data_IF_147503477315
#
_entry.id   IF_147503477315
#
_cell.length_a   1.000
_cell.length_b   1.000
_cell.length_c   1.000
_cell.angle_alpha   90.00
_cell.angle_beta   90.00
_cell.angle_gamma   90.00
#
_symmetry.space_group_name_H-M   'P 1'
#
loop_
_entity.id
_entity.type
_entity.pdbx_description
1 polymer ?
#
# COMPACT_ATOMS: atom_id res chain seq x y z
N UNK A 1 -13.03 20.12 -2.07
CA UNK A 1 -11.88 21.11 -1.31
C UNK A 1 -11.24 20.64 -0.31
N UNK A 2 -9.49 21.14 0.21
CA UNK A 2 -9.39 20.70 0.91
C UNK A 2 -9.41 21.31 2.21
N UNK A 3 -9.56 20.04 3.27
CA UNK A 3 -9.69 20.33 4.71
C UNK A 3 -8.62 19.46 5.63
N UNK A 4 -9.15 19.60 6.78
CA UNK A 4 -8.24 18.30 7.66
C UNK A 4 -8.88 18.18 8.83
N UNK A 5 -8.21 17.12 9.56
CA UNK A 5 -8.40 16.57 10.91
C UNK A 5 -7.38 16.22 11.39
N UNK A 6 -7.79 15.75 12.96
CA UNK A 6 -6.46 14.67 13.48
C UNK A 6 -6.60 13.59 12.82
N UNK A 7 -5.56 13.19 12.89
CA UNK A 7 -5.53 11.19 12.85
C UNK A 7 -4.62 10.46 14.08
N UNK A 8 -4.74 9.25 14.15
CA UNK A 8 -3.64 8.42 14.90
C UNK A 8 -2.37 9.20 15.52
N UNK A 9 -1.80 9.39 14.34
CA UNK A 9 0.21 9.81 13.92
C UNK A 9 0.32 11.48 14.17
N UNK A 10 -0.48 12.26 14.13
CA UNK A 10 -0.55 13.44 13.62
C UNK A 10 -1.93 14.48 14.06
N UNK A 11 -1.68 15.64 14.57
CA UNK A 11 -2.95 16.54 15.15
C UNK A 11 -3.66 17.10 13.82
N UNK A 12 -2.99 16.98 12.43
CA UNK A 12 -3.54 17.94 11.35
C UNK A 12 -2.90 16.84 10.15
N UNK A 13 -4.35 16.28 9.55
CA UNK A 13 -3.72 15.38 8.36
C UNK A 13 -4.98 16.19 7.14
N UNK A 14 -4.56 16.81 6.22
CA UNK A 14 -5.19 17.20 4.96
C UNK A 14 -5.55 15.91 4.06
N UNK A 15 -6.89 16.32 3.89
CA UNK A 15 -7.26 15.19 2.71
C UNK A 15 -8.57 16.07 1.53
N UNK A 16 -8.97 15.37 0.70
CA UNK A 16 -10.06 15.92 -0.23
C UNK A 16 -11.26 15.66 0.18
N UNK A 17 -12.39 16.50 1.03
CA UNK A 17 -13.71 16.36 1.54
C UNK A 17 -14.28 15.52 0.33
N UNK A 18 -14.54 16.05 -0.87
CA UNK A 18 -15.01 15.12 -1.69
C UNK A 18 -14.88 13.54 -2.11
N UNK A 19 -13.95 13.37 -1.41
CA UNK A 19 -13.59 11.80 -1.56
C UNK A 19 -14.14 10.88 -0.24
N UNK A 20 -14.70 10.07 -1.06
CA UNK A 20 -15.94 8.88 -0.25
C UNK A 20 -15.00 7.96 0.38
N UNK A 21 -14.23 7.93 -0.18
CA UNK A 21 -13.46 6.57 0.58
C UNK A 21 -11.92 6.88 1.81
N UNK A 22 -11.06 7.71 0.94
CA UNK A 22 -9.94 7.90 2.17
C UNK A 22 -10.28 9.29 2.73
N UNK A 23 -11.10 10.26 2.27
CA UNK A 23 -11.30 11.46 2.59
C UNK A 23 -12.90 11.27 3.84
N UNK A 24 -13.58 10.39 3.68
CA UNK A 24 -14.45 9.80 4.86
C UNK A 24 -14.35 9.27 5.71
N UNK A 25 -13.10 8.43 5.48
CA UNK A 25 -12.18 7.64 6.82
C UNK A 25 -11.74 8.56 7.37
N UNK A 26 -10.82 9.70 7.07
CA UNK A 26 -9.89 10.09 7.69
C UNK A 26 -10.95 11.23 8.89
N UNK A 27 -12.37 11.61 8.01
CA UNK A 27 -13.50 12.51 8.79
C UNK A 27 -13.97 12.26 9.71
N UNK A 28 -14.37 10.94 9.34
CA UNK A 28 -14.83 10.15 10.00
C UNK A 28 -14.04 9.57 11.50
N UNK A 29 -13.17 8.80 11.05
CA UNK A 29 -12.29 7.82 11.89
C UNK A 29 -11.08 8.32 12.14
N UNK A 30 -10.51 8.94 11.98
CA UNK A 30 -9.37 9.54 11.92
C UNK A 30 -8.12 8.88 11.29
N UNK A 31 -8.53 7.90 10.68
CA UNK A 31 -7.81 6.76 10.13
C UNK A 31 -8.50 5.95 8.80
N UNK A 32 -7.45 5.38 7.97
CA UNK A 32 -7.85 4.83 6.86
C UNK A 32 -6.71 3.65 6.66
N UNK A 33 -7.32 2.42 6.28
CA UNK A 33 -7.12 1.16 6.75
C UNK A 33 -6.20 0.73 7.78
N UNK A 34 -5.75 1.07 8.82
CA UNK A 34 -5.47 1.02 10.00
C UNK A 34 -4.95 -0.39 10.44
N UNK A 35 -5.99 -1.47 10.20
CA UNK A 35 -5.31 -2.80 10.12
C UNK A 35 -3.98 -3.59 9.31
N UNK A 36 -4.15 -2.34 8.10
CA UNK A 36 -2.94 -2.66 7.43
C UNK A 36 -1.17 -1.87 8.71
N UNK A 37 -1.54 -1.32 8.46
CA UNK A 37 -0.58 -0.41 9.61
C UNK A 37 -0.61 -1.47 10.73
N UNK A 38 -1.13 -2.35 11.03
CA UNK A 38 -1.07 -2.92 12.41
C UNK A 38 -0.45 -4.10 12.37
N UNK A 39 -0.84 -4.64 11.38
CA UNK A 39 0.16 -5.72 10.46
C UNK A 39 1.06 -5.81 10.13
N UNK A 40 1.70 -4.48 9.33
CA UNK A 40 3.07 -4.06 9.00
C UNK A 40 4.07 -3.58 10.09
N UNK A 41 3.55 -3.06 11.43
CA UNK A 41 4.31 -2.55 12.30
C UNK A 41 5.00 -3.89 12.91
N UNK A 42 5.14 -4.88 12.94
CA UNK A 42 5.32 -5.83 13.09
C UNK A 42 6.65 -6.26 12.35
N UNK A 43 6.81 -5.30 11.43
CA UNK A 43 8.07 -5.63 10.58
C UNK A 43 9.28 -4.10 9.96
N UNK A 44 8.42 -3.07 10.93
CA UNK A 44 8.86 -2.00 11.14
C UNK A 44 9.24 -1.52 12.31
N UNK A 45 10.94 -1.13 12.07
CA UNK A 45 11.46 -0.42 13.42
C UNK A 45 12.43 0.41 13.29
N UNK A 46 12.90 1.27 14.39
CA UNK A 46 13.82 2.43 14.12
C UNK A 46 15.04 2.52 13.58
N UNK A 47 15.39 1.42 13.11
CA UNK A 47 16.21 1.13 12.26
C UNK A 47 15.63 0.53 10.71
N UNK A 48 14.26 0.64 10.52
CA UNK A 48 14.22 -0.09 8.79
C UNK A 48 14.12 1.56 8.47
N UNK A 49 14.24 0.71 6.74
CA UNK A 49 13.97 1.60 5.61
C UNK A 49 12.63 0.99 4.93
N UNK A 50 11.89 1.86 4.91
CA UNK A 50 10.34 1.32 4.27
C UNK A 50 10.21 2.02 2.80
N UNK A 51 9.67 1.69 1.47
CA UNK A 51 9.38 2.19 0.73
C UNK A 51 7.43 2.17 0.62
N UNK A 52 6.53 3.41 0.22
CA UNK A 52 6.07 3.59 -0.01
C UNK A 52 5.52 3.98 -1.33
N UNK A 53 5.75 2.65 -2.01
CA UNK A 53 4.63 2.86 -3.59
C UNK A 53 3.33 2.72 -3.84
N UNK A 54 3.07 4.16 -4.20
CA UNK A 54 1.74 4.64 -4.28
C UNK A 54 0.91 5.16 -2.71
N UNK A 55 1.71 6.17 -2.29
CA UNK A 55 1.48 6.83 -0.93
C UNK A 55 0.58 7.85 -1.07
N UNK A 56 0.07 8.33 -1.89
CA UNK A 56 -1.51 8.46 -2.41
C UNK A 56 -1.71 10.19 -1.42
N UNK A 57 -2.35 10.12 -0.65
CA UNK A 57 -1.94 11.63 0.40
C UNK A 57 -1.11 11.22 1.61
N UNK A 58 -0.43 10.43 1.67
CA UNK A 58 0.26 10.28 2.87
C UNK A 58 -0.08 9.29 3.97
N UNK A 59 -1.18 8.58 4.20
CA UNK A 59 -1.76 7.87 5.87
C UNK A 59 -0.65 7.01 6.12
N UNK A 60 -0.16 6.12 5.19
CA UNK A 60 0.75 5.41 5.61
C UNK A 60 2.07 5.34 5.56
N UNK A 61 2.66 6.57 4.43
CA UNK A 61 3.45 7.17 4.61
C UNK A 61 4.04 7.78 6.03
N UNK A 62 2.73 8.70 6.67
CA UNK A 62 3.12 9.27 8.13
C UNK A 62 2.98 8.26 9.16
N UNK A 63 2.19 6.95 8.50
CA UNK A 63 1.88 6.09 9.63
C UNK A 63 3.53 5.05 9.84
N UNK A 64 4.16 5.06 8.62
CA UNK A 64 5.24 4.19 8.05
C UNK A 64 6.61 4.95 9.22
N UNK A 65 6.56 6.56 9.19
CA UNK A 65 7.37 7.42 9.09
C UNK A 65 7.76 7.63 10.88
N UNK A 66 6.59 7.47 11.84
CA UNK A 66 6.27 7.04 13.23
C UNK A 66 7.18 6.20 13.77
N UNK A 67 7.50 5.09 13.14
CA UNK A 67 8.01 4.01 13.64
C UNK A 67 9.64 3.91 12.58
N UNK A 68 9.74 4.04 11.70
CA UNK A 68 10.96 3.87 10.54
C UNK A 68 11.85 4.71 11.06
N UNK A 69 13.47 4.14 10.31
CA UNK A 69 14.45 5.16 10.34
C UNK A 69 14.21 6.23 9.19
N UNK A 70 13.90 5.26 8.17
CA UNK A 70 13.43 6.27 6.79
C UNK A 70 12.28 5.52 5.93
N UNK A 71 11.35 6.39 5.40
CA UNK A 71 10.03 6.73 4.56
C UNK A 71 10.75 7.08 3.09
N UNK A 72 10.99 6.33 2.26
CA UNK A 72 10.66 7.10 0.67
C UNK A 72 9.37 6.77 -0.39
N UNK A 73 8.25 7.52 -0.08
CA UNK A 73 7.41 7.51 -0.50
C UNK A 73 7.39 7.98 -1.98
N UNK A 74 6.67 7.03 -3.11
CA UNK A 74 6.15 7.17 -4.21
C UNK A 74 4.82 7.74 -4.58
N UNK A 75 4.67 8.55 -5.51
CA UNK A 75 3.55 8.99 -6.20
C UNK A 75 3.39 10.07 -7.41
N UNK A 76 2.51 9.16 -8.27
CA UNK A 76 2.49 10.33 -9.56
C UNK A 76 1.45 11.00 -9.85
N UNK A 77 0.04 11.04 -8.75
CA UNK A 77 -0.93 11.98 -9.58
C UNK A 77 -0.66 13.24 -8.31
N UNK A 78 -0.45 14.33 -9.52
CA UNK A 78 -0.55 15.79 -9.06
C UNK A 78 -0.93 16.51 -7.28
N UNK A 79 -2.28 15.55 -7.13
CA UNK A 79 -3.08 16.35 -7.02
C UNK A 79 -3.11 15.50 -5.45
N UNK A 80 -2.92 14.38 -5.29
CA UNK A 80 -2.41 13.50 -4.34
C UNK A 80 -0.79 13.60 -3.88
N UNK A 81 0.08 13.75 -4.66
CA UNK A 81 1.40 13.97 -4.12
C UNK A 81 1.00 15.30 -3.59
N UNK A 82 0.78 16.76 -3.59
CA UNK A 82 0.15 18.03 -3.56
C UNK A 82 0.28 17.85 -1.75
N UNK A 83 -1.23 16.87 -1.38
CA UNK A 83 -1.34 16.67 -0.18
C UNK A 83 -0.30 15.74 0.38
N UNK A 84 0.20 14.65 -0.32
CA UNK A 84 1.68 13.93 0.34
C UNK A 84 2.54 14.74 1.20
N UNK A 85 2.96 15.60 0.27
CA UNK A 85 3.99 16.56 0.45
C UNK A 85 3.39 17.59 1.72
N UNK A 86 2.36 17.97 1.72
CA UNK A 86 1.55 18.63 2.82
C UNK A 86 1.52 18.18 3.97
N UNK A 87 1.24 17.07 3.78
CA UNK A 87 1.31 15.58 5.11
C UNK A 87 1.64 15.28 6.01
N UNK A 88 3.18 15.34 4.57
CA UNK A 88 4.70 14.74 5.37
C UNK A 88 5.89 16.06 5.40
N UNK A 89 5.48 17.14 5.22
CA UNK A 89 6.75 18.15 5.11
C UNK A 89 7.44 18.47 6.60
N UNK A 90 6.58 18.14 7.95
CA UNK A 90 7.40 18.41 8.94
C UNK A 90 7.99 17.02 9.29
N UNK A 91 8.03 15.86 9.09
CA UNK A 91 8.88 14.37 8.75
C UNK A 91 10.26 14.91 8.44
N UNK A 92 11.69 14.81 9.16
CA UNK A 92 12.86 14.52 8.48
C UNK A 92 13.21 13.23 8.15
N UNK A 93 12.25 12.17 8.46
CA UNK A 93 12.89 10.85 8.05
C UNK A 93 12.03 10.55 6.37
N UNK A 94 11.12 11.49 6.16
CA UNK A 94 10.17 10.89 4.78
C UNK A 94 11.22 11.72 3.65
N UNK A 95 11.23 10.83 2.40
CA UNK A 95 11.67 11.38 0.96
C UNK A 95 10.68 10.86 0.26
N UNK A 96 10.17 11.82 -0.53
CA UNK A 96 8.78 12.04 -1.74
C UNK A 96 9.61 12.15 -2.90
N UNK A 97 9.49 11.37 -4.10
CA UNK A 97 9.18 11.12 -4.95
C UNK A 97 8.02 11.41 -6.35
N UNK A 98 7.99 12.15 -6.95
CA UNK A 98 6.40 12.49 -7.66
C UNK A 98 7.27 11.65 -8.99
N UNK A 99 6.96 10.35 -9.26
CA UNK A 99 6.79 9.68 -10.33
C UNK A 99 6.16 8.56 -10.50
N UNK A 100 5.84 8.18 -11.04
CA UNK A 100 5.10 6.03 -10.99
C UNK A 100 6.60 5.50 -10.63
N UNK A 101 6.27 4.52 -10.09
CA UNK A 101 7.51 3.00 -10.24
C UNK A 101 7.00 1.95 -11.27
N UNK A 102 7.48 1.61 -12.34
CA UNK A 102 7.53 0.86 -13.52
C UNK A 102 8.18 0.06 -13.62
N UNK A 103 8.53 -1.14 -14.91
CA UNK A 103 10.22 -1.62 -15.52
C UNK A 103 10.17 -1.06 -15.92
N UNK A 104 9.81 0.41 -16.80
CA UNK A 104 10.76 1.04 -17.75
C UNK A 104 10.54 2.64 -17.24
N UNK A 105 12.25 3.35 -17.98
CA UNK A 105 12.00 5.00 -17.91
C UNK A 105 11.69 5.49 -18.56
N UNK A 106 11.10 6.44 -18.63
CA UNK A 106 9.89 7.24 -19.60
C UNK A 106 8.96 8.12 -19.09
N UNK A 107 7.89 8.43 -19.76
CA UNK A 107 6.45 8.77 -19.69
C UNK A 107 5.59 8.28 -19.79
N UNK A 108 4.53 8.57 -18.79
CA UNK A 108 3.31 8.03 -19.29
C UNK A 108 1.99 9.10 -18.93
N UNK A 109 1.36 8.42 -18.51
CA UNK A 109 -0.38 9.12 -18.41
C UNK A 109 -0.70 8.34 -17.08
N UNK A 110 -1.13 8.79 -16.34
CA UNK A 110 -2.33 8.43 -14.76
C UNK A 110 -3.35 9.02 -14.53
N UNK A 111 -4.28 8.31 -14.33
CA UNK A 111 -6.01 8.97 -14.61
C UNK A 111 -5.94 10.41 -13.75
N UNK A 112 -6.75 10.60 -13.85
CA UNK A 112 -6.78 12.58 -13.22
C UNK A 112 -8.44 12.02 -12.45
N UNK A 113 -8.68 13.18 -11.63
CA UNK A 113 -10.52 13.03 -11.20
C UNK A 113 -10.24 14.76 -10.71
N UNK A 114 -12.13 14.99 -10.78
CA UNK A 114 -12.21 16.09 -10.64
C UNK A 114 -12.66 16.26 -9.01
N UNK A 115 -11.85 16.95 -8.32
CA UNK A 115 -12.29 17.71 -6.82
C UNK A 115 -13.89 17.76 -6.44
N UNK A 116 -14.18 18.91 -7.59
CA UNK A 116 -15.01 19.60 -7.27
C UNK A 116 -16.54 18.48 -7.18
N UNK A 117 -16.58 17.07 -7.41
CA UNK A 117 -17.49 15.93 -7.77
C UNK A 117 -17.24 14.68 -6.19
N UNK A 118 -17.88 14.33 -6.01
CA UNK A 118 -17.71 12.99 -5.12
C UNK A 118 -16.99 12.18 -5.93
N UNK A 119 -16.09 11.52 -5.48
CA UNK A 119 -15.20 10.50 -6.14
C UNK A 119 -14.40 9.13 -4.94
N UNK A 120 -13.93 8.11 -5.58
CA UNK A 120 -12.38 7.64 -4.93
C UNK A 120 -11.31 8.50 -5.71
N UNK A 121 -10.82 9.13 -5.01
CA UNK A 121 -9.48 9.09 -5.19
C UNK A 121 -8.24 8.77 -4.92
N UNK A 122 -8.26 7.90 -4.41
CA UNK A 122 -7.84 6.67 -4.24
C UNK A 122 -7.34 5.88 -5.85
N UNK A 123 -8.33 5.69 -6.57
CA UNK A 123 -8.31 4.81 -7.55
C UNK A 123 -7.19 5.69 -8.74
N UNK A 124 -6.56 6.04 -8.70
CA UNK A 124 -5.55 6.59 -9.94
C UNK A 124 -5.01 5.24 -10.14
N UNK A 125 -5.29 5.17 -11.84
CA UNK A 125 -4.42 4.13 -12.34
C UNK A 125 -3.93 4.11 -13.35
N UNK A 126 -2.71 3.65 -13.93
CA UNK A 126 -2.33 4.23 -15.54
C UNK A 126 -3.31 4.07 -16.46
N UNK A 127 -2.89 4.89 -17.43
CA UNK A 127 -4.01 5.07 -18.88
C UNK A 127 -3.69 5.32 -19.81
N UNK A 128 -4.27 5.96 -20.47
CA UNK A 128 -3.90 6.21 -22.65
C UNK A 128 -3.97 7.75 -22.43
N UNK A 129 -4.27 7.95 -21.44
CA UNK A 129 -4.82 9.83 -21.54
C UNK A 129 -4.52 10.19 -20.18
N UNK A 130 -4.53 11.65 -19.64
CA UNK A 130 -4.74 12.24 -18.55
C UNK A 130 -3.77 12.50 -18.23
N UNK A 131 -3.49 13.03 -16.63
CA UNK A 131 -2.20 13.36 -16.62
C UNK A 131 -0.76 12.78 -17.00
N UNK A 132 0.20 13.55 -17.26
CA UNK A 132 1.38 13.03 -17.35
C UNK A 132 1.87 12.94 -16.23
N UNK A 133 2.70 11.29 -16.55
CA UNK A 133 4.09 11.64 -15.30
C UNK A 133 5.46 10.91 -15.93
N UNK A 134 6.54 10.91 -14.75
CA UNK A 134 7.29 10.35 -15.39
C UNK A 134 7.14 8.65 -14.68
N UNK A 135 7.80 7.79 -15.46
CA UNK A 135 7.99 6.40 -14.87
C UNK A 135 9.31 6.44 -14.88
N UNK A 136 9.90 5.80 -13.45
CA UNK A 136 11.22 4.96 -12.88
C UNK A 136 11.20 3.39 -12.65
N UNK A 137 12.58 3.00 -12.74
CA UNK A 137 12.28 1.44 -12.10
C UNK A 137 13.29 1.89 -11.20
N UNK A 138 12.75 1.01 -9.93
CA UNK A 138 13.32 1.13 -8.52
C UNK A 138 14.93 0.44 -8.39
N UNK A 139 14.83 -0.48 -9.46
CA UNK A 139 16.37 -0.61 -9.50
C UNK A 139 17.16 0.36 -9.71
N UNK A 140 17.02 1.47 -10.58
CA UNK A 140 17.79 2.53 -10.79
C UNK A 140 17.64 4.17 -10.01
N UNK A 141 17.10 3.70 -8.82
CA UNK A 141 16.65 4.82 -7.75
C UNK A 141 17.51 4.43 -6.74
N UNK A 142 18.75 5.47 -6.41
CA UNK A 142 19.82 5.47 -5.69
C UNK A 142 19.44 5.45 -4.14
N UNK A 143 18.43 4.36 -3.67
CA UNK A 143 18.22 4.21 -2.43
C UNK A 143 18.37 3.33 -1.11
N UNK A 144 18.54 3.44 -0.20
CA UNK A 144 18.94 2.94 0.40
C UNK A 144 18.19 1.34 0.62
N UNK A 145 19.22 0.27 0.84
CA UNK A 145 18.16 -1.18 0.55
C UNK A 145 16.98 -1.06 2.20
N UNK A 146 16.05 -1.85 1.06
CA UNK A 146 14.82 -1.54 2.41
C UNK A 146 14.40 -2.79 3.06
N UNK A 147 13.71 -2.44 3.90
CA UNK A 147 13.37 -3.86 4.98
C UNK A 147 11.71 -4.13 4.82
N UNK A 148 10.90 -3.44 4.51
CA UNK A 148 9.53 -3.20 3.56
C UNK A 148 9.43 -2.70 2.57
N UNK A 149 8.71 -3.18 1.33
CA UNK A 149 7.99 -2.28 0.49
C UNK A 149 6.38 -2.27 0.53
N UNK A 150 5.89 -1.49 0.65
CA UNK A 150 4.32 -1.48 0.22
C UNK A 150 3.74 -0.95 -1.14
N UNK A 151 3.29 -2.18 -2.04
CA UNK A 151 3.12 -1.75 -3.52
C UNK A 151 1.40 -1.47 -3.86
N UNK A 152 0.97 -0.42 -3.75
CA UNK A 152 -0.56 -0.40 -3.87
C UNK A 152 -0.65 0.82 -5.04
N UNK A 153 -0.94 0.43 -6.53
CA UNK A 153 -0.48 1.34 -7.36
C UNK A 153 -2.02 0.84 -8.53
N UNK A 154 -2.95 0.19 -8.21
CA UNK A 154 -4.04 0.50 -8.81
C UNK A 154 -3.73 -0.65 -10.23
N UNK A 155 -3.50 -2.36 -10.33
CA UNK A 155 -3.16 -2.46 -11.34
C UNK A 155 -1.88 -2.64 -12.19
N UNK A 156 -0.92 -1.31 -11.54
CA UNK A 156 0.67 -1.85 -12.36
C UNK A 156 1.52 -2.27 -11.41
N UNK A 157 0.78 -3.37 -10.34
CA UNK A 157 2.32 -3.96 -9.09
C UNK A 157 3.20 -4.92 -10.24
N UNK A 158 2.57 -5.39 -10.88
CA UNK A 158 3.38 -6.76 -12.27
C UNK A 158 4.71 -5.49 -12.63
N UNK A 159 4.32 -4.59 -12.92
CA UNK A 159 5.51 -3.75 -13.67
C UNK A 159 6.31 -3.25 -12.43
N UNK A 160 5.68 -2.90 -11.42
CA UNK A 160 6.37 -2.33 -10.02
C UNK A 160 7.64 -3.62 -10.43
N UNK A 161 7.06 -5.03 -9.46
CA UNK A 161 7.58 -5.79 -9.23
C UNK A 161 8.96 -6.47 -10.31
N UNK A 162 8.80 -5.78 -11.55
CA UNK A 162 10.16 -6.07 -12.78
C UNK A 162 10.68 -4.72 -12.84
N UNK A 163 10.62 -3.95 -12.20
CA UNK A 163 11.58 -2.71 -12.01
C UNK A 163 11.86 -2.77 -10.59
N UNK A 164 11.73 -3.22 -9.93
CA UNK A 164 12.47 -3.75 -8.52
C UNK A 164 12.73 -5.00 -8.12
N UNK A 165 12.79 -5.69 -9.25
CA UNK A 165 13.40 -7.11 -9.12
C UNK A 165 15.03 -7.45 -8.37
N UNK A 166 15.91 -7.05 -9.18
CA UNK A 166 17.51 -6.45 -8.48
C UNK A 166 17.06 -6.45 -6.97
N UNK A 167 16.69 -5.06 -6.72
CA UNK A 167 16.27 -4.94 -5.22
C UNK A 167 15.83 -6.08 -4.38
N UNK A 168 14.38 -6.77 -4.79
CA UNK A 168 13.77 -7.73 -4.24
C UNK A 168 15.07 -9.14 -3.94
N UNK A 169 15.42 -9.24 -5.06
CA UNK A 169 15.96 -10.61 -4.92
C UNK A 169 17.43 -10.38 -4.63
N UNK A 170 17.99 -9.37 -4.16
CA UNK A 170 19.32 -9.13 -3.25
C UNK A 170 18.62 -8.88 -1.80
N UNK A 171 17.97 -8.12 -1.48
CA UNK A 171 17.81 -7.83 -0.22
C UNK A 171 16.43 -8.56 0.86
N UNK A 172 15.87 -9.00 0.10
CA UNK A 172 14.51 -9.89 0.65
C UNK A 172 13.56 -8.78 1.93
N UNK A 173 13.17 -7.76 1.25
CA UNK A 173 12.60 -7.14 2.12
C UNK A 173 11.00 -7.56 2.41
N UNK A 174 10.48 -7.41 3.69
CA UNK A 174 8.89 -8.09 3.61
C UNK A 174 8.24 -7.06 2.54
N UNK A 175 7.22 -7.41 1.66
CA UNK A 175 6.23 -6.85 0.67
C UNK A 175 5.23 -7.03 1.02
N UNK A 176 4.34 -5.96 1.12
CA UNK A 176 2.81 -5.70 1.04
C UNK A 176 1.77 -4.93 -0.15
N UNK A 177 1.34 -5.92 -0.58
CA UNK A 177 1.02 -5.53 -2.26
C UNK A 177 -0.39 -5.35 -2.33
N UNK A 178 -1.35 -4.68 -3.14
CA UNK A 178 -2.56 -5.09 -3.72
C UNK A 178 -2.44 -6.15 -4.37
N UNK A 179 -3.74 -7.22 -4.33
CA UNK A 179 -3.99 -8.89 -5.22
C UNK A 179 -5.09 -8.24 -5.98
N UNK A 180 -4.45 -7.71 -6.70
CA UNK A 180 -5.58 -7.57 -8.07
C UNK A 180 -5.63 -8.74 -8.94
N UNK A 181 -6.71 -9.95 -9.48
CA UNK A 181 -6.18 -10.45 -9.64
C UNK A 181 -6.69 -10.47 -11.12
N UNK A 182 -5.60 -10.87 -12.43
CA UNK A 182 -5.79 -10.72 -13.62
C UNK A 182 -4.85 -9.68 -14.31
N UNK A 183 -3.62 -9.31 -13.46
CA UNK A 183 -2.91 -8.13 -14.21
C UNK A 183 -1.75 -9.12 -13.42
N UNK A 184 -1.13 -9.86 -14.13
CA UNK A 184 0.24 -10.73 -14.13
C UNK A 184 0.20 -11.28 -12.66
N UNK A 185 -0.86 -11.14 -11.62
CA UNK A 185 -0.70 -11.96 -10.09
C UNK A 185 0.15 -13.13 -10.21
N UNK A 186 -0.25 -14.24 -11.16
CA UNK A 186 0.95 -15.87 -11.84
C UNK A 186 2.16 -15.27 -12.03
N UNK A 187 2.45 -14.68 -12.68
CA UNK A 187 3.87 -13.84 -13.01
C UNK A 187 4.69 -13.36 -11.79
N UNK A 188 3.90 -12.45 -10.80
CA UNK A 188 3.71 -12.26 -8.90
C UNK A 188 4.15 -13.15 -8.21
N UNK A 189 3.43 -13.91 -8.64
CA UNK A 189 3.69 -15.75 -7.45
C UNK A 189 5.05 -16.38 -7.71
N UNK A 190 5.00 -16.38 -8.85
CA UNK A 190 6.37 -17.55 -9.46
C UNK A 190 7.62 -16.79 -9.17
N UNK A 191 6.85 -15.58 -9.57
CA UNK A 191 8.37 -14.75 -8.92
C UNK A 191 9.34 -14.33 -7.56
N UNK A 192 8.31 -14.36 -6.62
CA UNK A 192 7.80 -14.70 -5.26
C UNK A 192 8.36 -15.45 -4.65
N UNK A 193 7.90 -16.54 -5.39
CA UNK A 193 8.06 -18.20 -4.37
C UNK A 193 9.69 -18.52 -5.25
N UNK A 194 9.65 -18.31 -6.46
CA UNK A 194 11.20 -18.67 -6.94
C UNK A 194 12.15 -18.33 -5.90
N UNK A 195 11.88 -16.94 -5.29
CA UNK A 195 12.92 -16.38 -4.50
C UNK A 195 12.40 -16.59 -3.00
N UNK A 196 12.04 -18.08 -3.08
CA UNK A 196 11.63 -18.15 -1.66
C UNK A 196 10.66 -17.49 -0.46
N UNK A 197 9.75 -16.81 -1.03
CA UNK A 197 8.74 -16.07 -0.37
C UNK A 197 7.95 -16.86 0.19
N UNK A 198 6.97 -17.08 1.04
CA UNK A 198 5.74 -17.63 1.43
C UNK A 198 4.99 -16.23 1.43
N UNK A 199 3.59 -16.23 0.53
CA UNK A 199 2.62 -14.97 0.53
C UNK A 199 1.39 -15.31 1.20
N UNK A 200 0.83 -14.64 1.67
CA UNK A 200 -0.62 -14.72 2.39
C UNK A 200 -1.21 -13.56 2.35
N UNK A 201 -2.73 -13.86 1.54
CA UNK A 201 -3.49 -13.38 1.88
C UNK A 201 -4.39 -12.11 3.13
N UNK A 202 -4.06 -10.97 2.95
CA UNK A 202 -4.81 -10.39 4.25
C UNK A 202 -5.49 -9.31 3.77
N UNK A 203 -7.19 -9.95 4.29
CA UNK A 203 -8.20 -9.09 3.89
C UNK A 203 -8.53 -7.66 4.49
N UNK A 204 -8.87 -6.31 4.40
CA UNK A 204 -8.41 -5.01 5.08
C UNK A 204 -10.09 -4.48 4.80
N UNK A 205 -10.25 -4.51 5.64
CA UNK A 205 -11.66 -3.79 5.84
C UNK A 205 -11.51 -2.28 6.11
N UNK A 206 -12.36 -1.52 5.54
CA UNK A 206 -12.59 0.03 5.58
C UNK A 206 -12.80 0.31 6.56
N UNK A 207 -13.72 0.04 7.36
CA UNK A 207 -14.19 0.43 9.09
C UNK A 207 -13.06 -0.56 10.20
N UNK A 208 -12.62 0.10 10.77
CA UNK A 208 -11.88 -0.55 12.09
C UNK A 208 -12.91 -0.12 13.23
N UNK A 209 -13.70 -1.20 13.82
CA UNK A 209 -14.08 -1.29 14.72
C UNK A 209 -13.48 -0.64 15.89
N UNK A 210 -11.81 -0.30 16.61
CA UNK A 210 -11.19 0.33 17.26
C UNK A 210 -10.81 1.45 16.65
N UNK A 211 -11.07 2.05 16.16
CA UNK A 211 -10.99 3.24 14.89
C UNK A 211 -10.68 4.52 16.01
N UNK A 212 -9.65 5.72 15.65
CA UNK A 212 -8.81 6.37 16.36
C UNK A 212 -10.03 7.64 17.06
N UNK A 213 -11.18 7.72 16.48
CA UNK A 213 -11.79 8.58 16.74
C UNK A 213 -13.34 7.90 17.69
N UNK A 214 -12.44 6.53 18.06
CA UNK A 214 -14.55 6.39 18.48
C UNK A 214 -15.80 5.80 17.95
N UNK A 215 -15.74 6.13 16.62
CA UNK A 215 -16.85 6.35 16.34
C UNK A 215 -17.69 4.95 15.89
N UNK A 216 -18.80 4.41 16.30
CA UNK A 216 -19.30 2.71 16.23
C UNK A 216 -19.87 2.78 14.78
N UNK A 217 -20.53 4.00 13.95
CA UNK A 217 -20.93 3.25 13.36
C UNK A 217 -20.09 2.90 12.27
N UNK A 218 -20.11 2.08 11.24
CA UNK A 218 -19.79 2.06 9.97
C UNK A 218 -20.62 2.32 8.82
N UNK A 219 -20.14 3.37 8.12
CA UNK A 219 -20.81 3.76 6.92
C UNK A 219 -20.05 3.17 6.01
N UNK A 220 -19.14 2.04 5.93
CA UNK A 220 -18.66 1.53 4.44
C UNK A 220 -18.83 -0.53 4.64
N UNK A 221 -19.82 -0.21 5.40
CA UNK A 221 -20.63 -1.98 5.19
C UNK A 221 -19.37 -2.50 5.34
N UNK A 222 -19.58 -3.60 4.75
CA UNK A 222 -18.79 -4.90 4.63
C UNK A 222 -17.53 -4.61 3.16
N UNK A 223 -17.49 -3.41 2.96
CA UNK A 223 -16.17 -3.06 2.05
C UNK A 223 -14.77 -3.03 2.45
N UNK A 224 -13.88 -2.94 1.78
CA UNK A 224 -12.66 -3.23 1.93
C UNK A 224 -11.86 -4.24 0.61
N UNK A 225 -11.07 -4.45 1.37
CA UNK A 225 -10.15 -4.64 0.00
C UNK A 225 -8.97 -6.12 0.24
N UNK A 226 -9.02 -7.10 -0.66
CA UNK A 226 -7.49 -7.75 -0.24
C UNK A 226 -6.34 -7.57 -1.07
N UNK A 227 -5.45 -7.46 0.08
CA UNK A 227 -3.97 -7.44 0.18
C UNK A 227 -3.11 -8.69 0.34
N UNK A 228 -1.95 -8.76 -0.09
CA UNK A 228 -0.73 -10.00 0.16
C UNK A 228 0.45 -9.22 1.02
N UNK A 229 0.74 -10.55 1.43
CA UNK A 229 2.27 -9.73 2.51
C UNK A 229 3.12 -11.56 2.35
N UNK A 230 4.15 -10.97 1.23
CA UNK A 230 5.04 -12.02 1.13
C UNK A 230 5.75 -11.50 2.64
N UNK A 231 6.14 -13.08 2.74
CA UNK A 231 7.65 -12.79 4.07
C UNK A 231 8.63 -13.55 2.92
N UNK A 232 9.67 -13.44 3.40
CA UNK A 232 10.86 -14.15 3.01
C UNK A 232 10.77 -15.06 4.24
N UNK A 233 11.73 -16.09 3.74
CA UNK A 233 12.06 -17.43 4.67
C UNK A 233 12.90 -16.73 5.78
N UNK A 234 13.38 -15.82 6.04
CA UNK A 234 13.92 -15.71 7.15
C UNK A 234 12.55 -14.97 8.24
N UNK A 235 12.00 -14.71 8.03
CA UNK A 235 10.70 -13.92 8.66
C UNK A 235 9.82 -14.72 9.56
N UNK A 236 9.96 -16.29 8.81
CA UNK A 236 9.08 -17.41 8.99
C UNK A 236 7.81 -17.17 8.81
N UNK A 237 6.82 -17.62 9.45
CA UNK A 237 5.24 -18.18 9.35
C UNK A 237 4.52 -16.77 9.96
N UNK A 238 3.33 -16.67 9.26
CA UNK A 238 2.21 -15.88 10.02
C UNK A 238 1.78 -16.99 10.32
N UNK A 239 1.15 -16.89 11.66
CA UNK A 239 -0.39 -17.68 12.25
C UNK A 239 -1.21 -16.97 12.46
N UNK A 240 -2.47 -17.34 11.69
CA UNK A 240 -3.78 -16.73 11.68
C UNK A 240 -4.28 -16.32 10.03
N UNK A 241 -3.38 -16.15 9.11
CA UNK A 241 -3.47 -15.82 7.80
C UNK A 241 -3.53 -17.11 6.55
N UNK A 242 -4.36 -16.47 5.84
CA UNK A 242 -4.65 -17.60 4.58
C UNK A 242 -3.54 -17.80 3.91
N UNK A 243 -2.18 -18.40 4.23
CA UNK A 243 -0.99 -18.77 2.77
C UNK A 243 -2.02 -19.36 1.62
N UNK A 244 -1.28 -18.45 0.32
CA UNK A 244 -1.22 -18.82 -0.88
C UNK A 244 -0.57 -19.84 -1.19
N UNK A 245 -0.92 -20.97 -1.79
CA UNK A 245 -0.49 -22.08 -2.01
C UNK A 245 -0.39 -22.90 -3.56
N UNK A 246 -0.92 -22.06 -4.22
CA UNK A 246 -0.81 -21.94 -6.16
C UNK A 246 -1.19 -20.90 -6.61
N UNK A 247 -0.51 -20.27 -7.31
CA UNK A 247 -0.55 -19.23 -8.60
C UNK A 247 -2.31 -19.17 -8.97
N UNK A 248 -2.81 -20.40 -8.82
CA UNK A 248 -4.25 -20.34 -9.34
C UNK A 248 -5.27 -20.03 -7.98
N UNK A 249 -5.10 -20.43 -6.57
CA UNK A 249 -5.38 -19.54 -5.43
C UNK A 249 -6.29 -18.60 -5.94
N UNK A 250 -7.40 -18.00 -5.00
CA UNK A 250 -7.69 -17.06 -4.79
C UNK A 250 -8.07 -16.81 -3.18
N UNK A 251 -8.59 -15.66 -2.93
CA UNK A 251 -8.44 -15.89 -1.23
C UNK A 251 -10.03 -16.75 -0.96
N UNK A 252 -10.52 -16.97 -1.65
CA UNK A 252 -11.78 -17.84 -1.04
C UNK A 252 -11.51 -19.49 -0.81
N UNK A 253 -10.08 -19.71 -1.88
CA UNK A 253 -10.07 -21.07 -1.92
C UNK A 253 -8.59 -21.05 -0.79
N UNK A 254 -7.92 -20.01 -0.72
CA UNK A 254 -7.06 -19.95 0.51
C UNK A 254 -7.78 -20.59 2.12
N UNK A 255 -8.85 -19.35 1.89
CA UNK A 255 -9.37 -19.18 3.58
C UNK A 255 -10.15 -20.66 3.32
N UNK A 256 -10.54 -21.51 2.86
CA UNK A 256 -11.31 -22.58 2.57
C UNK A 256 -10.33 -23.90 3.47
N UNK A 257 -9.07 -23.47 2.82
CA UNK A 257 -8.00 -24.55 2.90
C UNK A 257 -7.57 -24.21 4.43
N UNK A 258 -6.96 -22.78 5.03
CA UNK A 258 -7.39 -22.36 6.21
C UNK A 258 -8.28 -22.50 7.29
N UNK A 259 -9.58 -22.91 6.80
CA UNK A 259 -10.36 -23.32 8.06
C UNK A 259 -10.08 -24.40 8.46
N UNK A 260 -10.03 -25.56 7.47
CA UNK A 260 -10.37 -26.66 7.49
C UNK A 260 -9.44 -27.28 8.02
N UNK A 261 -8.09 -26.53 7.87
CA UNK A 261 -6.84 -26.80 8.75
C UNK A 261 -6.97 -26.91 10.33
N UNK A 262 -7.69 -25.62 10.64
CA UNK A 262 -7.56 -24.95 11.86
C UNK A 262 -8.86 -26.18 12.61
N UNK A 263 -9.82 -26.79 12.08
CA UNK A 263 -10.89 -27.74 12.37
C UNK A 263 -9.66 -29.13 12.70
N UNK A 264 -8.97 -29.41 12.24
CA UNK A 264 -8.04 -30.76 12.53
C UNK A 264 -6.85 -30.53 13.90
N UNK A 265 -6.83 -29.14 14.36
CA UNK A 265 -6.28 -29.09 15.75
C UNK A 265 -6.75 -28.93 16.60
#
# INVERSE_FOLDING_TARGET
>A
MITHAPIRYQSKFYFYENDYIIGASIKMYGEYTQVEVDLLKNYINSTSVVYDIGGNIGYHTVAFASMAKEVHSVEPNDRNYLLLEKNTQHLNNVKLYHCACSNVVGEAFISDYDTTQPGNYGECMMSETGQPCKTVRIDDMDLPPPDLIKIDVEGHELKVFQGAYNIISKHRPVIFYESMHGTGFDVIYDTLTTLGYTIYYFPAKNYNPNNFNGVEQNVFGGGGVINCIALPASHGKIAGLPEMCDRTDNYNIALGRFIKAKEKQ
#
